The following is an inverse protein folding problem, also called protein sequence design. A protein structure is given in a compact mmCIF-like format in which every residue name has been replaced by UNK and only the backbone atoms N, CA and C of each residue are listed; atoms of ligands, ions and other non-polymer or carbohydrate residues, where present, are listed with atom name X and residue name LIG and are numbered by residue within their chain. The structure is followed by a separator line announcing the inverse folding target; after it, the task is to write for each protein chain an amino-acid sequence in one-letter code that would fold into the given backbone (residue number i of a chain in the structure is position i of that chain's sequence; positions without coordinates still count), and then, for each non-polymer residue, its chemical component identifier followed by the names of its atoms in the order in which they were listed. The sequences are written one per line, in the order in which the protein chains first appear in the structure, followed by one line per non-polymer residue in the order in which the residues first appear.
data_IF_731281809458
#
_entry.id   IF_731281809458
#
_cell.length_a   1.000
_cell.length_b   1.000
_cell.length_c   1.000
_cell.angle_alpha   90.00
_cell.angle_beta   90.00
_cell.angle_gamma   90.00
#
_symmetry.space_group_name_H-M   'P 1'
#
loop_
_entity.id
_entity.type
_entity.pdbx_description
1 polymer ?
#
# COMPACT_ATOMS: atom_id res chain seq x y z
N UNK A 1 2.88 4.24 -14.75
CA UNK A 1 3.77 4.05 -15.09
C UNK A 1 4.44 3.85 -16.34
N UNK A 2 3.05 3.14 -17.34
CA UNK A 2 3.47 2.95 -18.47
C UNK A 2 3.41 4.23 -19.55
N UNK A 3 2.64 5.35 -19.18
CA UNK A 3 2.37 6.23 -19.51
C UNK A 3 3.31 7.87 -18.94
N UNK A 4 4.30 6.88 -18.46
CA UNK A 4 5.15 7.79 -18.01
C UNK A 4 5.54 8.59 -16.28
N UNK A 5 4.46 8.01 -15.60
CA UNK A 5 3.98 8.46 -14.33
C UNK A 5 5.38 7.75 -13.62
N UNK A 6 6.34 8.55 -12.43
CA UNK A 6 7.19 7.57 -11.88
C UNK A 6 6.68 6.93 -11.10
N UNK A 7 7.38 5.79 -10.65
CA UNK A 7 6.64 4.91 -9.47
C UNK A 7 7.58 4.77 -8.81
N UNK A 8 7.74 5.34 -7.15
CA UNK A 8 9.30 5.17 -6.32
C UNK A 8 8.93 3.87 -5.57
N UNK A 9 9.25 2.93 -6.49
CA UNK A 9 9.48 1.66 -5.83
C UNK A 9 10.43 1.22 -4.73
N UNK A 10 10.40 1.79 -3.70
CA UNK A 10 10.95 2.34 -2.66
C UNK A 10 11.38 1.85 -0.93
N UNK A 11 9.53 1.23 -1.04
CA UNK A 11 8.76 0.75 0.26
C UNK A 11 8.23 1.99 0.52
N UNK A 12 7.97 3.11 -0.24
CA UNK A 12 7.29 4.06 0.11
C UNK A 12 5.96 4.28 -0.23
N UNK A 13 4.50 4.18 0.56
CA UNK A 13 3.33 4.17 -0.74
C UNK A 13 3.50 6.20 -1.48
N UNK A 14 2.79 5.44 -2.50
CA UNK A 14 2.55 6.65 -3.64
C UNK A 14 1.57 7.30 -2.74
N UNK A 15 2.06 8.65 -2.49
CA UNK A 15 1.03 9.86 -2.50
C UNK A 15 0.48 10.75 -3.24
N UNK A 16 -0.61 10.74 -3.53
CA UNK A 16 -1.17 11.63 -4.81
C UNK A 16 -0.54 12.89 -4.77
N UNK A 17 -0.17 13.60 -5.18
CA UNK A 17 0.19 15.06 -5.02
C UNK A 17 -0.35 16.05 -4.06
N UNK A 18 0.54 16.77 -3.17
CA UNK A 18 -0.77 17.93 -2.60
C UNK A 18 -0.32 19.12 -3.80
N UNK A 19 -1.31 20.48 -2.85
CA UNK A 19 -0.81 21.85 -3.85
C UNK A 19 -0.48 22.66 -3.05
N UNK A 20 0.29 23.91 -3.15
CA UNK A 20 0.66 25.07 -2.66
C UNK A 20 -0.42 25.97 -2.32
N UNK A 21 -0.34 26.33 -1.08
CA UNK A 21 -0.98 27.06 -0.65
C UNK A 21 -0.58 28.52 0.11
N UNK A 22 -1.01 29.40 0.29
CA UNK A 22 -0.19 30.84 1.10
C UNK A 22 -1.27 31.50 1.85
N UNK A 23 -1.06 31.34 2.95
CA UNK A 23 -2.07 31.85 3.87
C UNK A 23 -1.62 33.03 4.40
N UNK A 24 -1.52 34.53 4.81
CA UNK A 24 -0.87 35.37 5.76
C UNK A 24 0.14 35.72 5.64
N UNK A 25 0.88 35.32 4.05
CA UNK A 25 2.95 35.33 3.70
C UNK A 25 2.94 33.97 4.49
N UNK A 26 2.26 33.03 5.13
CA UNK A 26 3.11 31.88 5.49
C UNK A 26 2.94 30.87 3.99
N UNK A 27 4.01 30.04 3.82
CA UNK A 27 3.64 29.13 2.52
C UNK A 27 3.25 27.49 3.36
N UNK A 28 2.78 26.75 2.92
CA UNK A 28 2.09 25.93 3.04
C UNK A 28 2.03 24.59 1.71
N UNK A 29 1.73 23.82 2.24
CA UNK A 29 1.11 22.28 1.02
C UNK A 29 0.06 21.42 1.41
N UNK A 30 -1.32 21.20 1.11
CA UNK A 30 -1.75 20.66 1.07
C UNK A 30 -2.06 19.49 0.43
N UNK A 31 -2.72 18.23 1.15
CA UNK A 31 -2.84 17.60 0.59
C UNK A 31 -4.37 16.87 0.37
N UNK A 32 -5.31 17.00 -0.59
CA UNK A 32 -6.72 16.88 -0.75
C UNK A 32 -7.25 15.29 -0.27
N UNK A 33 -8.53 15.69 0.08
CA UNK A 33 -9.02 14.10 0.78
C UNK A 33 -9.28 13.19 -0.71
N UNK A 34 -8.75 12.24 -0.84
CA UNK A 34 -8.67 11.28 -2.17
C UNK A 34 -10.35 11.10 -1.84
N UNK A 35 -10.41 10.75 -3.35
CA UNK A 35 -12.26 9.88 -3.29
C UNK A 35 -12.00 8.84 -2.60
N UNK A 36 -10.90 8.25 -2.67
CA UNK A 36 -10.91 6.86 -2.26
C UNK A 36 -11.18 6.90 -0.39
N UNK A 37 -10.39 7.78 0.32
CA UNK A 37 -10.60 8.59 1.86
C UNK A 37 -12.32 8.71 1.84
N UNK A 38 -12.75 9.79 0.71
CA UNK A 38 -14.10 9.95 1.52
C UNK A 38 -15.07 8.61 0.77
N UNK A 39 -14.66 8.21 -0.02
CA UNK A 39 -15.22 6.58 -0.10
C UNK A 39 -15.55 5.59 1.63
N UNK A 40 -14.12 5.47 1.87
CA UNK A 40 -13.54 5.21 3.17
C UNK A 40 -14.26 5.86 4.55
N UNK A 41 -14.32 6.87 4.57
CA UNK A 41 -14.95 7.75 5.66
C UNK A 41 -16.41 6.89 5.66
N UNK A 42 -17.58 7.35 4.32
CA UNK A 42 -18.96 6.74 3.78
C UNK A 42 -18.54 5.68 4.46
N UNK A 43 -18.01 4.22 4.24
CA UNK A 43 -18.01 2.68 4.63
C UNK A 43 -18.04 2.72 6.06
N UNK A 44 -17.16 3.48 6.75
CA UNK A 44 -16.94 3.94 8.01
C UNK A 44 -18.23 4.10 8.97
N UNK A 45 -18.93 4.51 8.20
CA UNK A 45 -20.64 5.26 9.01
C UNK A 45 -21.40 4.04 8.01
N UNK A 46 -21.15 3.05 7.75
CA UNK A 46 -21.90 1.85 7.25
C UNK A 46 -22.93 2.95 5.69
N UNK A 47 -22.32 3.82 5.53
CA UNK A 47 -23.29 4.21 4.30
C UNK A 47 -22.04 3.96 2.95
N UNK A 48 -23.02 3.28 2.30
CA UNK A 48 -22.52 2.27 0.91
C UNK A 48 -23.22 3.34 -0.25
N UNK A 49 -22.95 3.23 -1.24
CA UNK A 49 -23.98 3.80 -2.40
C UNK A 49 -23.77 2.97 -3.62
N UNK A 50 -24.64 2.70 -4.46
CA UNK A 50 -25.60 1.82 -5.13
C UNK A 50 -24.40 1.64 -6.07
N UNK A 51 -23.34 2.76 -6.62
CA UNK A 51 -21.85 2.51 -7.65
C UNK A 51 -21.14 1.54 -7.06
N UNK A 52 -21.14 1.24 -5.35
CA UNK A 52 -19.98 -0.07 -4.80
C UNK A 52 -20.93 -0.89 -4.70
N UNK A 53 -22.11 -0.88 -4.42
CA UNK A 53 -23.11 -2.40 -4.95
C UNK A 53 -22.49 -3.38 -6.32
N UNK A 54 -22.80 -1.96 -6.64
CA UNK A 54 -22.51 -2.43 -8.17
C UNK A 54 -21.26 -3.02 -8.72
N UNK A 55 -20.28 -2.42 -7.93
CA UNK A 55 -18.81 -2.60 -7.77
C UNK A 55 -18.59 -3.90 -7.62
N UNK A 56 -19.17 -3.99 -6.68
CA UNK A 56 -18.70 -5.12 -5.49
C UNK A 56 -19.06 -6.52 -6.32
N UNK A 57 -20.70 -6.48 -6.50
CA UNK A 57 -21.84 -7.67 -7.44
C UNK A 57 -20.64 -7.74 -8.65
N UNK A 58 -20.26 -6.66 -9.92
CA UNK A 58 -18.86 -6.94 -10.60
C UNK A 58 -18.01 -7.95 -10.55
N UNK A 59 -17.22 -7.53 -9.59
CA UNK A 59 -15.85 -7.66 -8.94
C UNK A 59 -15.93 -9.12 -8.41
N UNK A 60 -17.06 -9.81 -7.58
CA UNK A 60 -17.44 -11.21 -7.21
C UNK A 60 -18.11 -12.06 -8.50
N UNK A 61 -18.23 -11.26 -9.23
CA UNK A 61 -19.17 -12.44 -10.18
C UNK A 61 -17.52 -12.16 -11.70
N UNK A 62 -16.59 -11.29 -11.47
CA UNK A 62 -15.38 -11.72 -12.32
C UNK A 62 -13.95 -12.60 -11.70
N UNK A 63 -14.45 -12.88 -10.51
CA UNK A 63 -13.60 -13.95 -9.61
C UNK A 63 -13.86 -15.06 -10.21
N UNK A 64 -15.27 -15.13 -9.69
CA UNK A 64 -15.76 -16.34 -10.07
C UNK A 64 -15.67 -16.77 -11.34
N UNK A 65 -15.26 -15.98 -12.29
CA UNK A 65 -15.56 -16.42 -13.96
C UNK A 65 -14.14 -16.61 -14.13
N UNK A 66 -13.33 -16.41 -13.39
CA UNK A 66 -11.95 -16.64 -13.69
C UNK A 66 -11.59 -18.23 -13.89
N UNK A 67 -11.50 -18.59 -15.37
CA UNK A 67 -10.39 -19.82 -15.64
C UNK A 67 -9.18 -19.55 -15.22
N UNK A 68 -8.53 -20.16 -14.42
CA UNK A 68 -7.09 -20.72 -13.93
C UNK A 68 -6.57 -21.42 -14.90
N UNK A 69 -7.41 -22.82 -15.25
CA UNK A 69 -7.04 -23.99 -15.78
C UNK A 69 -6.61 -23.45 -17.56
N UNK A 70 -7.69 -23.00 -17.86
CA UNK A 70 -7.54 -22.37 -19.08
C UNK A 70 -6.18 -21.72 -19.42
N UNK A 71 -6.03 -20.83 -18.28
CA UNK A 71 -4.60 -19.96 -18.10
C UNK A 71 -3.83 -20.98 -18.39
N UNK A 72 -3.54 -21.54 -17.41
CA UNK A 72 -2.45 -22.67 -17.29
C UNK A 72 -1.92 -23.41 -18.09
N UNK A 73 -2.94 -23.99 -19.30
CA UNK A 73 -3.46 -24.59 -20.86
C UNK A 73 -2.41 -23.76 -21.83
N UNK A 74 -1.87 -22.51 -21.59
CA UNK A 74 -1.47 -21.83 -22.42
C UNK A 74 -0.06 -21.85 -22.06
N UNK A 75 0.24 -22.12 -20.81
CA UNK A 75 1.88 -21.96 -20.12
C UNK A 75 2.09 -24.13 -20.83
N UNK A 76 1.24 -24.67 -20.11
CA UNK A 76 1.50 -25.81 -20.57
C UNK A 76 2.09 -26.25 -22.17
N UNK A 77 0.86 -25.61 -23.14
CA UNK A 77 1.13 -25.81 -24.41
C UNK A 77 2.68 -25.19 -25.12
N UNK A 78 3.04 -24.37 -23.82
CA UNK A 78 4.56 -23.86 -24.29
C UNK A 78 5.54 -24.53 -23.97
N UNK A 79 5.31 -25.47 -23.33
CA UNK A 79 6.29 -26.53 -22.68
C UNK A 79 6.75 -26.13 -21.05
N UNK A 80 5.83 -24.91 -20.63
CA UNK A 80 6.31 -25.30 -18.79
C UNK A 80 5.14 -25.99 -17.82
N UNK A 81 5.57 -27.44 -17.91
CA UNK A 81 4.82 -27.65 -16.52
C UNK A 81 5.42 -28.13 -15.55
N UNK A 82 4.99 -29.28 -14.69
CA UNK A 82 5.35 -30.51 -13.62
C UNK A 82 6.57 -30.49 -13.55
N UNK A 83 7.06 -30.83 -14.76
CA UNK A 83 8.24 -31.83 -15.45
C UNK A 83 9.48 -30.20 -15.47
N UNK A 84 9.36 -29.14 -15.88
CA UNK A 84 10.58 -28.08 -16.56
C UNK A 84 9.87 -27.22 -15.17
N UNK A 85 9.36 -26.78 -14.81
CA UNK A 85 9.35 -26.54 -13.49
C UNK A 85 8.88 -26.92 -12.43
N UNK A 86 10.12 -27.02 -10.88
CA UNK A 86 9.68 -28.61 -9.74
C UNK A 86 9.52 -27.80 -8.81
N UNK A 87 9.44 -25.98 -8.63
CA UNK A 87 9.98 -25.46 -7.50
C UNK A 87 9.10 -23.93 -7.32
N UNK A 88 9.09 -23.34 -6.55
CA UNK A 88 8.58 -21.48 -6.61
C UNK A 88 9.26 -20.82 -7.09
N UNK A 89 11.06 -21.44 -6.81
CA UNK A 89 12.33 -20.73 -7.32
C UNK A 89 12.24 -21.00 -8.46
N UNK A 90 12.30 -22.22 -9.07
CA UNK A 90 11.78 -22.14 -10.52
C UNK A 90 11.18 -21.36 -11.15
N UNK A 91 9.53 -21.23 -10.88
CA UNK A 91 8.79 -20.26 -11.30
C UNK A 91 9.24 -19.44 -11.28
N UNK A 92 10.34 -18.40 -10.37
CA UNK A 92 10.47 -17.31 -10.04
C UNK A 92 11.65 -17.26 -11.38
N UNK A 93 12.75 -17.91 -11.51
CA UNK A 93 13.49 -17.86 -12.56
C UNK A 93 13.06 -17.93 -13.84
N UNK A 94 12.10 -18.60 -14.29
CA UNK A 94 11.56 -18.37 -15.44
C UNK A 94 10.88 -17.15 -15.92
N UNK A 95 9.75 -17.03 -14.85
CA UNK A 95 9.72 -15.40 -15.05
C UNK A 95 10.28 -14.50 -15.59
N UNK A 96 11.76 -14.54 -14.65
CA UNK A 96 12.63 -13.86 -14.35
C UNK A 96 12.91 -13.66 -16.04
N UNK A 97 13.16 -14.75 -16.69
CA UNK A 97 13.74 -14.79 -17.50
C UNK A 97 13.18 -14.46 -18.80
N UNK A 98 11.67 -14.47 -18.33
CA UNK A 98 10.64 -13.90 -19.63
C UNK A 98 10.79 -12.09 -19.50
N UNK A 99 11.19 -11.50 -18.01
CA UNK A 99 11.01 -9.96 -18.13
C UNK A 99 12.27 -9.17 -18.47
N UNK A 100 13.25 -10.34 -18.48
CA UNK A 100 14.58 -9.63 -18.29
C UNK A 100 15.16 -9.98 -19.58
N UNK A 101 15.22 -11.34 -20.14
CA UNK A 101 16.32 -11.50 -22.05
C UNK A 101 15.18 -12.02 -22.48
N UNK A 102 14.01 -12.10 -22.56
CA UNK A 102 13.17 -12.08 -23.94
C UNK A 102 13.12 -10.33 -24.34
N UNK A 103 12.31 -10.74 -26.00
CA UNK A 103 12.63 -9.76 -26.86
C UNK A 103 11.22 -8.44 -25.81
N UNK A 104 11.70 -7.30 -26.18
CA UNK A 104 10.74 -6.24 -25.36
C UNK A 104 9.55 -6.23 -26.41
N UNK A 105 9.58 -6.32 -27.66
CA UNK A 105 7.93 -6.50 -28.22
C UNK A 105 7.01 -7.43 -27.44
N UNK A 106 8.06 -9.23 -26.98
CA UNK A 106 7.11 -9.82 -26.43
C UNK A 106 6.58 -9.53 -25.10
N UNK A 107 7.70 -9.13 -24.81
CA UNK A 107 7.04 -8.55 -22.95
C UNK A 107 6.14 -7.36 -22.97
N UNK A 108 5.88 -6.36 -24.32
CA UNK A 108 4.89 -5.48 -24.22
C UNK A 108 3.83 -6.11 -24.36
N UNK A 109 4.08 -7.18 -25.29
CA UNK A 109 2.45 -7.99 -25.60
C UNK A 109 1.70 -8.49 -24.91
N UNK A 110 2.44 -9.11 -24.18
CA UNK A 110 1.96 -9.54 -22.90
C UNK A 110 1.83 -8.94 -21.72
N UNK A 111 2.44 -7.71 -21.35
CA UNK A 111 1.98 -6.66 -20.66
C UNK A 111 0.20 -6.60 -20.82
N UNK A 112 0.23 -5.84 -22.33
CA UNK A 112 -1.28 -5.57 -22.69
C UNK A 112 -1.76 -6.91 -22.63
N UNK A 113 -2.18 -7.93 -23.21
CA UNK A 113 -2.57 -9.01 -22.58
C UNK A 113 -2.79 -9.10 -21.50
N UNK A 114 -2.01 -9.33 -20.37
CA UNK A 114 -2.09 -9.80 -19.15
C UNK A 114 -3.14 -8.44 -18.51
N UNK A 115 -3.00 -7.50 -18.79
CA UNK A 115 -3.39 -6.19 -17.73
C UNK A 115 -4.54 -5.53 -18.55
N UNK A 116 -4.95 -5.99 -19.68
CA UNK A 116 -5.75 -6.20 -20.37
C UNK A 116 -6.40 -4.66 -20.74
N UNK A 117 -5.49 -3.92 -20.95
CA UNK A 117 -5.21 -2.70 -21.30
C UNK A 117 -6.18 -2.31 -22.18
N UNK A 118 -6.88 -1.22 -21.94
CA UNK A 118 -7.78 -0.59 -22.87
C UNK A 118 -6.88 0.02 -24.63
N UNK A 119 -7.87 -0.23 -25.70
CA UNK A 119 -7.10 0.46 -26.88
C UNK A 119 -6.98 1.84 -26.65
N UNK A 120 -7.86 2.34 -26.43
CA UNK A 120 -7.59 3.99 -25.90
C UNK A 120 -6.44 3.93 -25.34
N UNK A 121 -5.46 3.10 -24.26
CA UNK A 121 -4.46 3.50 -23.81
C UNK A 121 -2.94 3.05 -24.33
N UNK A 122 -3.50 1.97 -25.27
CA UNK A 122 -2.35 1.13 -26.30
C UNK A 122 -1.62 2.11 -27.09
N UNK A 123 -1.91 2.85 -27.32
CA UNK A 123 -2.16 4.08 -28.82
C UNK A 123 -0.88 4.54 -28.18
N UNK A 124 -1.16 5.59 -26.97
CA UNK A 124 -0.33 6.22 -26.24
C UNK A 124 0.80 5.66 -25.73
N UNK A 125 0.87 4.41 -24.89
CA UNK A 125 1.75 3.68 -24.49
C UNK A 125 2.90 3.08 -25.91
N UNK A 126 2.37 2.64 -26.65
CA UNK A 126 3.25 2.62 -27.46
C UNK A 126 4.02 3.47 -28.27
N UNK A 127 2.86 4.52 -28.65
CA UNK A 127 3.54 5.88 -29.09
C UNK A 127 5.13 6.70 -27.90
N UNK A 128 4.92 6.50 -26.68
CA UNK A 128 5.82 6.67 -25.49
C UNK A 128 6.69 5.76 -25.74
N UNK A 129 6.82 4.56 -26.01
CA UNK A 129 7.75 3.66 -25.93
C UNK A 129 8.34 3.47 -27.31
N UNK A 130 7.86 4.13 -28.44
CA UNK A 130 8.89 4.19 -29.63
C UNK A 130 9.83 5.35 -29.76
N UNK A 131 9.29 6.58 -28.63
CA UNK A 131 10.11 7.58 -28.61
C UNK A 131 11.05 7.19 -27.92
N UNK A 132 10.97 6.47 -26.96
CA UNK A 132 12.29 5.92 -26.33
C UNK A 132 13.16 4.84 -27.07
N UNK A 133 13.11 4.95 -28.13
CA UNK A 133 13.78 3.87 -29.19
C UNK A 133 13.19 2.42 -28.33
N UNK A 134 12.06 1.67 -28.20
CA UNK A 134 11.48 0.36 -27.53
C UNK A 134 12.52 -0.25 -26.57
N UNK A 135 12.94 0.53 -25.21
CA UNK A 135 13.76 -0.38 -24.53
C UNK A 135 12.97 -1.49 -23.93
N UNK A 136 13.96 -2.22 -23.04
CA UNK A 136 13.25 -3.27 -22.27
C UNK A 136 11.98 -2.90 -21.64
N UNK A 137 11.32 -3.61 -21.08
CA UNK A 137 9.95 -3.42 -20.17
C UNK A 137 10.73 -2.88 -18.79
N UNK A 138 11.71 -3.83 -18.23
CA UNK A 138 11.93 -2.81 -16.74
C UNK A 138 12.76 -1.88 -16.77
N UNK A 139 13.04 -1.14 -17.79
CA UNK A 139 13.59 -0.22 -17.94
C UNK A 139 12.46 1.14 -18.26
N UNK A 140 11.37 0.62 -19.76
CA UNK A 140 10.49 1.83 -19.88
C UNK A 140 9.65 1.95 -18.81
N UNK A 141 9.26 0.63 -17.99
CA UNK A 141 8.21 0.71 -16.74
C UNK A 141 8.04 -0.33 -15.78
N UNK A 142 9.56 0.07 -15.22
CA UNK A 142 9.62 -0.96 -14.09
C UNK A 142 8.61 -1.41 -13.16
N UNK A 143 7.35 -0.75 -12.58
CA UNK A 143 6.67 -1.05 -11.88
C UNK A 143 5.30 -2.01 -12.33
N UNK A 144 5.45 -1.43 -13.80
CA UNK A 144 5.04 -3.12 -15.05
C UNK A 144 5.45 -4.02 -15.29
N UNK A 145 7.00 -3.74 -15.09
CA UNK A 145 7.96 -5.18 -15.36
C UNK A 145 7.39 -5.85 -14.06
N UNK A 146 7.99 -5.24 -12.75
CA UNK A 146 7.32 -6.15 -11.99
C UNK A 146 6.04 -6.32 -11.83
N UNK A 147 4.84 -6.37 -11.53
CA UNK A 147 3.56 -6.51 -11.78
C UNK A 147 3.59 -7.82 -12.62
N UNK A 148 4.07 -7.48 -13.65
CA UNK A 148 3.72 -9.11 -14.75
C UNK A 148 4.70 -10.21 -14.70
N UNK A 149 5.90 -9.63 -14.03
CA UNK A 149 6.89 -10.76 -13.96
C UNK A 149 5.49 -11.31 -12.96
N UNK A 150 4.97 -11.26 -11.16
CA UNK A 150 4.31 -11.34 -10.08
C UNK A 150 3.09 -12.47 -11.01
N UNK A 151 2.69 -11.75 -12.35
CA UNK A 151 1.40 -12.69 -12.87
C UNK A 151 2.35 -13.90 -13.37
N UNK A 152 3.31 -13.48 -14.29
CA UNK A 152 3.86 -14.71 -14.56
C UNK A 152 4.39 -15.80 -14.20
N UNK A 153 4.77 -15.73 -12.71
CA UNK A 153 5.40 -16.59 -11.45
C UNK A 153 4.33 -17.38 -11.19
N UNK A 154 3.12 -16.97 -10.84
CA UNK A 154 1.42 -17.42 -10.63
C UNK A 154 1.08 -18.02 -11.88
N UNK A 155 1.00 -17.71 -12.65
CA UNK A 155 0.07 -19.01 -13.84
C UNK A 155 1.48 -19.73 -14.17
N UNK A 156 2.99 -19.47 -14.35
CA UNK A 156 3.52 -20.70 -14.42
C UNK A 156 3.63 -21.70 -13.07
N UNK A 157 3.46 -21.68 -11.89
CA UNK A 157 3.41 -21.85 -10.72
C UNK A 157 2.43 -23.03 -10.93
N UNK A 158 0.54 -22.47 -11.59
CA UNK A 158 -0.38 -23.04 -11.78
C UNK A 158 -0.29 -24.10 -12.61
N UNK A 159 0.32 -23.86 -13.81
CA UNK A 159 0.42 -24.47 -14.41
C UNK A 159 1.34 -25.91 -14.22
N UNK A 160 2.27 -25.95 -13.48
CA UNK A 160 3.44 -26.46 -13.05
C UNK A 160 2.81 -27.41 -11.92
N UNK A 161 1.53 -27.44 -11.32
CA UNK A 161 0.64 -27.67 -10.23
C UNK A 161 1.18 -27.27 -8.99
N UNK A 162 2.30 -26.40 -8.74
CA UNK A 162 2.52 -25.43 -7.47
C UNK A 162 1.67 -25.05 -6.75
N UNK A 163 0.60 -24.41 -7.09
CA UNK A 163 -0.74 -23.51 -6.81
C UNK A 163 -1.52 -24.24 -7.56
N UNK A 164 -2.42 -24.48 -6.38
CA UNK A 164 -3.85 -25.07 -7.00
C UNK A 164 -4.81 -24.20 -7.87
N UNK A 165 -5.57 -24.55 -8.77
CA UNK A 165 -6.30 -24.20 -10.18
C UNK A 165 -7.45 -23.72 -9.39
N UNK A 166 -7.61 -24.97 -8.55
CA UNK A 166 -9.48 -24.79 -8.32
C UNK A 166 -9.94 -23.73 -7.39
N UNK A 167 -9.60 -23.19 -6.98
CA UNK A 167 -9.76 -21.76 -6.42
C UNK A 167 -9.03 -20.16 -7.04
N UNK A 168 -10.52 -19.83 -8.17
CA UNK A 168 -10.27 -18.57 -8.42
C UNK A 168 -9.18 -17.37 -8.26
N UNK A 169 -9.82 -17.26 -6.19
CA UNK A 169 -9.46 -16.12 -5.45
C UNK A 169 -7.96 -15.85 -5.34
N UNK A 170 -7.11 -17.25 -5.06
CA UNK A 170 -6.05 -17.34 -5.48
C UNK A 170 -5.25 -16.40 -6.26
N UNK A 171 -5.58 -15.92 -7.78
CA UNK A 171 -5.26 -14.67 -8.26
C UNK A 171 -5.38 -13.46 -7.75
N UNK A 172 -6.16 -13.42 -7.05
CA UNK A 172 -6.89 -12.08 -6.60
C UNK A 172 -5.68 -11.97 -5.27
N UNK A 173 -5.67 -12.93 -4.39
CA UNK A 173 -4.59 -13.15 -3.60
C UNK A 173 -3.16 -12.62 -3.52
N UNK A 174 -2.76 -13.10 -4.86
CA UNK A 174 -1.73 -13.28 -5.70
C UNK A 174 -1.45 -11.68 -5.94
N UNK A 175 -2.32 -11.30 -6.17
CA UNK A 175 -2.44 -9.17 -6.67
C UNK A 175 -2.26 -8.59 -5.21
N UNK A 176 -1.64 -8.75 -4.54
CA UNK A 176 -1.78 -8.06 -2.86
C UNK A 176 0.10 -8.13 -2.66
N UNK A 177 0.81 -9.06 -3.75
CA UNK A 177 2.70 -8.88 -4.13
C UNK A 177 2.55 -7.47 -4.86
N UNK A 178 1.85 -7.08 -5.71
CA UNK A 178 1.63 -6.07 -6.36
C UNK A 178 2.00 -4.79 -5.26
N UNK A 179 1.92 -4.94 -3.93
CA UNK A 179 1.95 -3.82 -2.83
C UNK A 179 3.68 -4.09 -2.77
N UNK A 180 3.85 -4.90 -2.47
CA UNK A 180 5.25 -5.07 -2.26
C UNK A 180 6.14 -3.97 -2.64
N UNK A 181 6.39 -3.77 -3.46
CA UNK A 181 7.39 -1.86 -4.03
C UNK A 181 6.86 -0.56 -3.14
N UNK A 182 6.05 -0.95 -2.04
CA UNK A 182 5.74 0.48 -1.61
C UNK A 182 5.21 0.27 -0.09
N UNK A 183 6.16 -1.41 0.35
CA UNK A 183 6.09 -1.63 1.94
C UNK A 183 7.90 -1.88 1.95
N UNK A 184 7.73 -1.47 3.58
CA UNK A 184 8.91 -1.94 4.53
C UNK A 184 9.19 -3.34 5.04
N UNK A 185 7.47 -4.04 5.60
CA UNK A 185 7.28 -5.13 6.05
C UNK A 185 5.92 -5.77 5.29
N UNK A 186 5.97 -7.22 4.67
CA UNK A 186 4.30 -7.35 4.10
C UNK A 186 4.02 -8.12 5.37
N UNK A 187 2.89 -8.10 5.70
CA UNK A 187 2.21 -8.50 6.40
C UNK A 187 1.22 -9.15 6.05
N UNK A 188 1.10 -10.86 6.22
CA UNK A 188 -0.05 -12.00 5.88
C UNK A 188 -0.23 -13.01 6.92
N UNK A 189 -1.82 -13.12 6.89
CA UNK A 189 -2.08 -14.62 7.84
C UNK A 189 -2.04 -15.22 6.44
N UNK A 190 -2.35 -15.69 5.23
CA UNK A 190 -2.09 -16.17 3.87
C UNK A 190 -1.44 -17.05 3.77
N UNK A 191 -1.34 -18.52 3.57
CA UNK A 191 -0.43 -19.34 3.07
C UNK A 191 0.23 -19.40 2.03
N UNK A 192 -0.40 -18.77 1.06
CA UNK A 192 0.17 -18.27 -0.21
C UNK A 192 0.90 -16.93 -0.36
N UNK A 193 0.38 -16.45 0.60
CA UNK A 193 1.64 -15.27 0.69
C UNK A 193 2.41 -15.69 1.42
N UNK A 194 2.28 -16.67 2.35
CA UNK A 194 3.84 -16.81 2.61
C UNK A 194 4.77 -17.36 2.19
N UNK A 195 4.63 -18.35 1.32
CA UNK A 195 4.57 -19.10 0.16
C UNK A 195 5.63 -18.18 -0.71
N UNK A 196 4.52 -17.64 -1.26
CA UNK A 196 5.36 -16.66 -2.53
C UNK A 196 5.86 -15.51 -2.57
N UNK A 197 5.64 -14.68 -1.11
CA UNK A 197 6.43 -13.26 -0.84
C UNK A 197 7.86 -13.14 -1.04
N UNK A 198 8.22 -14.28 -0.14
CA UNK A 198 9.83 -14.16 -0.58
C UNK A 198 10.51 -14.40 -1.72
N UNK A 199 9.85 -14.77 -2.85
CA UNK A 199 10.82 -14.99 -3.84
C UNK A 199 10.36 -13.33 -4.47
N UNK A 200 9.92 -12.31 -4.17
CA UNK A 200 9.76 -11.11 -4.62
C UNK A 200 10.23 -10.25 -3.76
N UNK A 201 10.28 -10.27 -2.42
CA UNK A 201 11.40 -9.49 -1.41
C UNK A 201 12.01 -8.62 -1.91
N UNK A 202 12.72 -7.32 -1.45
CA UNK A 202 14.02 -6.98 -1.62
C UNK A 202 14.52 -7.07 -0.40
N UNK A 203 16.19 -6.82 -0.49
CA UNK A 203 16.91 -7.01 1.08
C UNK A 203 16.99 -6.24 1.86
N UNK A 204 15.63 -5.20 2.02
CA UNK A 204 15.73 -4.01 3.06
C UNK A 204 14.32 -4.26 3.21
N UNK A 205 13.41 -5.48 2.85
CA UNK A 205 12.03 -6.02 3.02
C UNK A 205 12.01 -7.30 3.99
N UNK A 206 10.27 -7.68 4.36
CA UNK A 206 10.53 -8.71 5.48
C UNK A 206 9.12 -9.09 5.51
N UNK A 207 8.83 -10.06 5.72
CA UNK A 207 7.41 -10.95 5.75
C UNK A 207 7.64 -10.88 7.41
N UNK A 208 6.15 -10.82 7.82
CA UNK A 208 5.87 -11.38 8.73
C UNK A 208 4.35 -11.99 8.51
N UNK A 209 4.53 -12.69 9.76
CA UNK A 209 3.59 -13.98 9.53
C UNK A 209 2.41 -13.00 10.49
N UNK A 210 1.13 -13.03 10.34
CA UNK A 210 0.19 -11.89 11.12
C UNK A 210 -0.47 -12.73 12.33
N UNK A 211 0.06 -13.98 12.49
CA UNK A 211 -0.64 -14.31 13.60
C UNK A 211 0.67 -14.23 14.78
N UNK A 212 1.65 -13.97 14.41
CA UNK A 212 2.75 -13.48 15.46
C UNK A 212 2.56 -12.39 15.66
N UNK A 213 2.26 -11.31 14.99
CA UNK A 213 2.17 -9.52 14.69
C UNK A 213 1.03 -9.95 15.82
N UNK A 214 -0.41 -10.76 15.34
CA UNK A 214 -1.50 -10.93 16.55
C UNK A 214 -1.53 -10.89 17.79
N UNK A 215 -0.33 -11.77 18.32
CA UNK A 215 0.00 -12.58 19.54
C UNK A 215 0.49 -11.38 20.08
N UNK A 216 1.80 -11.13 19.19
CA UNK A 216 2.02 -9.63 19.98
C UNK A 216 1.57 -8.05 19.91
N UNK A 217 1.06 -8.13 19.36
CA UNK A 217 -0.52 -6.86 19.75
C UNK A 217 -1.09 -7.33 20.67
N UNK A 218 -1.29 -8.47 21.24
CA UNK A 218 -2.15 -9.00 22.35
C UNK A 218 -2.13 -8.90 23.22
N UNK A 219 -0.12 -9.33 22.93
CA UNK A 219 0.35 -9.06 24.69
C UNK A 219 0.66 -7.08 25.15
N UNK A 220 0.93 -6.47 23.82
CA UNK A 220 1.05 -4.77 24.12
C UNK A 220 -0.42 -4.67 24.60
N UNK A 221 -1.75 -4.83 24.21
CA UNK A 221 -2.63 -4.48 24.42
C UNK A 221 -3.09 -4.92 26.17
N UNK A 222 -3.16 -6.40 26.52
CA UNK A 222 -2.97 -6.62 27.87
C UNK A 222 -2.34 -6.42 28.94
N UNK A 223 -0.96 -5.34 28.15
CA UNK A 223 -0.16 -4.32 29.23
C UNK A 223 -0.68 -3.18 29.57
N UNK A 224 -0.76 -2.84 28.22
CA UNK A 224 -1.91 -1.02 28.61
C UNK A 224 -3.48 -1.24 29.00
N UNK A 225 -3.89 -2.59 29.54
CA UNK A 225 -4.61 -2.47 30.11
C UNK A 225 -4.98 -2.29 31.34
N UNK A 226 -3.63 -2.66 32.02
CA UNK A 226 -3.50 -3.01 33.23
C UNK A 226 -2.94 -1.10 33.68
N UNK A 227 -3.32 -0.42 32.80
CA UNK A 227 -2.88 1.07 33.64
C UNK A 227 -4.30 1.53 33.77
N UNK A 228 -4.34 3.06 34.94
CA UNK A 228 -4.97 3.09 35.41
C UNK A 228 -5.99 3.83 34.53
N UNK A 229 -7.55 3.83 34.96
CA UNK A 229 -8.52 4.14 34.49
C UNK A 229 -8.33 5.61 33.56
N UNK A 230 -8.02 6.67 34.78
CA UNK A 230 -7.41 8.02 34.23
C UNK A 230 -6.75 8.18 33.33
N UNK A 231 -5.65 7.07 32.78
CA UNK A 231 -4.75 7.10 31.77
C UNK A 231 -5.24 6.60 30.62
N UNK A 232 -6.35 5.76 30.54
CA UNK A 232 -7.21 5.20 29.02
C UNK A 232 -7.98 5.96 28.73
N UNK A 233 -8.70 6.87 29.47
CA UNK A 233 -9.52 8.44 29.14
C UNK A 233 -8.93 9.13 28.90
N UNK A 234 -7.47 9.63 28.70
CA UNK A 234 -6.74 10.54 28.01
C UNK A 234 -6.74 10.36 26.66
N UNK A 235 -7.04 8.75 26.73
CA UNK A 235 -6.62 8.39 25.11
C UNK A 235 -5.33 7.47 24.13
N UNK A 236 -5.65 6.60 23.74
CA UNK A 236 -4.13 5.42 23.32
C UNK A 236 -2.88 6.72 22.35
N UNK A 237 -3.51 7.88 21.92
CA UNK A 237 -2.60 8.50 21.60
C UNK A 237 -1.46 9.25 21.99
N UNK A 238 -2.19 9.39 23.75
CA UNK A 238 -1.09 10.16 24.69
C UNK A 238 0.01 9.30 25.71
N UNK A 239 -0.33 8.01 25.46
CA UNK A 239 0.49 7.27 26.37
C UNK A 239 0.95 6.04 25.24
N UNK A 240 0.91 5.43 24.37
CA UNK A 240 1.07 4.29 23.01
C UNK A 240 1.60 4.94 21.79
N UNK A 241 2.29 6.22 22.04
CA UNK A 241 2.75 6.87 20.50
C UNK A 241 3.68 6.35 19.93
N UNK A 242 4.58 4.85 20.19
CA UNK A 242 5.31 3.81 19.38
C UNK A 242 5.15 2.51 20.30
N UNK A 243 5.71 1.56 19.72
CA UNK A 243 5.95 0.29 20.01
C UNK A 243 6.39 0.30 21.59
N UNK A 244 6.47 -0.85 22.77
CA UNK A 244 7.19 -0.63 23.84
C UNK A 244 8.80 -0.41 23.56
N UNK A 245 9.16 0.22 24.79
CA UNK A 245 10.51 0.51 24.29
C UNK A 245 11.34 -0.59 24.75
N UNK A 246 10.79 -1.97 25.94
CA UNK A 246 11.57 -2.92 26.57
C UNK A 246 11.43 -3.74 25.01
N UNK A 247 12.89 -4.71 25.55
CA UNK A 247 12.95 -6.06 24.43
C UNK A 247 11.97 -7.28 24.46
N UNK A 248 11.67 -7.89 23.54
CA UNK A 248 10.81 -9.10 23.72
C UNK A 248 9.39 -8.74 23.10
N UNK A 249 9.17 -7.94 21.79
CA UNK A 249 8.15 -7.38 21.57
C UNK A 249 8.20 -7.29 20.30
N UNK A 250 7.69 -8.07 19.00
CA UNK A 250 8.16 -8.12 17.63
C UNK A 250 8.04 -6.84 16.96
N UNK A 251 7.12 -6.27 17.48
CA UNK A 251 6.84 -4.30 16.83
C UNK A 251 7.98 -3.94 17.72
N UNK A 252 8.42 -3.80 18.49
CA UNK A 252 9.91 -3.19 18.76
C UNK A 252 11.12 -3.93 17.86
N UNK A 253 11.03 -4.92 17.64
CA UNK A 253 12.48 -5.17 16.60
C UNK A 253 12.27 -4.63 15.34
N UNK A 254 10.83 -4.82 14.55
CA UNK A 254 10.44 -4.61 13.42
C UNK A 254 10.70 -3.34 13.48
N UNK A 255 10.52 -2.44 14.58
CA UNK A 255 10.94 -0.47 14.45
C UNK A 255 12.51 -0.20 14.66
N UNK A 256 13.18 -1.64 15.51
CA UNK A 256 14.78 -1.12 15.29
C UNK A 256 14.93 -1.52 13.65
N UNK A 257 14.61 -2.72 13.27
CA UNK A 257 14.94 -2.79 11.74
C UNK A 257 14.67 -2.02 10.98
N UNK A 258 13.55 -1.65 10.75
CA UNK A 258 12.43 -0.84 9.66
C UNK A 258 12.86 0.77 9.52
N UNK A 259 12.23 1.11 11.02
CA UNK A 259 12.54 2.95 11.22
C UNK A 259 13.74 3.32 11.68
N UNK A 260 13.74 5.16 11.50
CA UNK A 260 15.39 5.45 11.95
C UNK A 260 15.40 5.62 13.50
N UNK A 261 16.73 5.07 13.84
CA UNK A 261 16.82 4.50 15.29
C UNK A 261 16.79 6.15 16.35
N UNK A 262 16.62 7.01 15.98
CA UNK A 262 15.86 7.81 16.80
C UNK A 262 14.48 7.84 17.13
N UNK A 263 13.92 6.63 16.96
CA UNK A 263 12.51 6.60 17.40
C UNK A 263 12.69 5.58 18.81
N UNK A 264 14.12 5.61 19.23
CA UNK A 264 13.77 4.85 20.56
C UNK A 264 14.12 5.96 22.00
N UNK A 265 14.72 7.36 21.25
CA UNK A 265 15.13 8.59 21.57
C UNK A 265 13.66 9.40 21.98
N UNK A 266 12.78 8.90 20.50
CA UNK A 266 11.68 10.26 20.67
C UNK A 266 11.10 9.81 22.51
N UNK A 267 11.21 11.12 23.08
CA UNK A 267 10.39 11.53 24.59
C UNK A 267 9.17 11.44 24.18
N UNK A 268 8.06 10.42 24.99
CA UNK A 268 7.07 10.48 25.21
C UNK A 268 6.29 12.14 25.21
N UNK A 269 5.96 12.41 24.34
CA UNK A 269 5.35 13.95 24.28
C UNK A 269 4.14 14.35 24.67
N UNK A 270 4.61 14.35 26.29
CA UNK A 270 3.71 14.99 26.86
C UNK A 270 2.99 15.77 26.42
N UNK A 271 1.94 15.80 25.66
CA UNK A 271 0.74 16.56 25.28
C UNK A 271 0.58 17.09 26.58
N UNK A 272 0.88 18.16 26.98
CA UNK A 272 0.08 19.18 27.53
C UNK A 272 -0.62 19.71 26.70
N UNK A 273 -1.98 19.47 27.09
CA UNK A 273 -3.05 20.35 25.98
C UNK A 273 -2.48 21.33 25.79
N UNK A 274 -2.35 21.90 24.29
CA UNK A 274 -1.86 23.17 24.42
C UNK A 274 -3.15 24.09 25.16
N UNK A 275 -2.70 24.91 25.78
CA UNK A 275 -4.05 25.93 26.26
C UNK A 275 -4.52 25.99 25.12
N UNK A 276 -6.26 26.16 24.55
CA UNK A 276 -6.41 25.41 23.87
C UNK A 276 -6.39 26.67 22.72
N UNK A 277 -5.56 27.17 21.62
CA UNK A 277 -5.11 27.97 21.03
C UNK A 277 -5.98 28.77 19.76
N UNK A 278 -7.17 29.26 20.16
CA UNK A 278 -7.95 29.33 18.93
C UNK A 278 -7.27 29.67 17.49
N UNK A 279 -6.13 30.61 18.25
CA UNK A 279 -5.05 31.24 16.83
C UNK A 279 -4.66 30.08 16.28
N UNK A 280 -4.59 28.62 16.57
CA UNK A 280 -3.34 27.84 16.29
C UNK A 280 -4.23 26.97 15.37
N UNK A 281 -5.48 26.52 16.14
CA UNK A 281 -6.50 25.74 15.64
C UNK A 281 -6.99 26.50 13.96
N UNK A 282 -7.47 27.86 14.08
CA UNK A 282 -7.85 28.70 12.93
C UNK A 282 -6.69 28.55 12.00
N UNK A 283 -5.93 28.83 12.53
CA UNK A 283 -4.32 29.01 11.26
C UNK A 283 -4.61 27.83 10.80
N UNK A 284 -4.62 26.99 11.23
CA UNK A 284 -4.70 24.81 10.67
C UNK A 284 -6.17 25.34 9.62
N UNK A 285 -7.30 25.57 10.00
CA UNK A 285 -8.10 25.40 9.20
C UNK A 285 -7.93 26.27 8.38
N UNK A 286 -7.68 27.67 8.09
CA UNK A 286 -7.08 28.54 7.44
C UNK A 286 -6.22 28.19 6.21
N UNK A 287 -5.26 27.49 6.77
CA UNK A 287 -4.32 27.01 5.40
C UNK A 287 -4.71 25.57 5.26
N UNK A 288 -5.54 24.65 5.57
CA UNK A 288 -6.32 23.53 4.82
C UNK A 288 -7.63 24.07 4.11
N UNK A 289 -8.10 24.93 4.50
CA UNK A 289 -9.27 25.59 3.06
C UNK A 289 -8.95 27.03 2.34
N UNK A 290 -7.34 27.16 2.59
CA UNK A 290 -7.09 28.18 1.36
C UNK A 290 -6.98 27.56 0.13
N UNK A 291 -7.22 28.63 -1.22
CA UNK A 291 -7.47 27.97 -2.32
C UNK A 291 -5.63 27.77 -2.56
N UNK A 292 -5.67 27.19 -3.59
CA UNK A 292 -4.16 26.83 -4.18
C UNK A 292 -3.77 27.92 -4.98
N UNK A 293 -1.89 28.44 -4.60
CA UNK A 293 -1.19 29.44 -5.43
C UNK A 293 -0.19 28.13 -6.63
N UNK A 294 0.29 29.18 -7.53
CA UNK A 294 1.06 28.21 -8.58
C UNK A 294 2.18 27.98 -7.73
N UNK A 295 2.58 26.75 -8.61
CA UNK A 295 4.05 26.06 -7.96
C UNK A 295 4.98 27.00 -8.15
N UNK A 296 4.96 27.80 -8.98
CA UNK A 296 6.25 28.52 -9.26
C UNK A 296 6.62 29.65 -8.16
N UNK A 297 5.60 29.87 -7.37
CA UNK A 297 5.54 31.21 -6.39
C UNK A 297 5.76 30.40 -5.15
N UNK A 298 5.76 29.28 -4.87
CA UNK A 298 6.05 28.45 -3.36
C UNK A 298 7.59 27.58 -3.52
N UNK A 299 8.62 27.84 -2.77
CA UNK A 299 9.97 27.55 -3.12
C UNK A 299 9.22 26.01 -2.08
N UNK A 300 9.45 24.76 -2.48
CA UNK A 300 8.98 23.51 -2.09
C UNK A 300 10.13 23.32 -0.53
N UNK A 301 10.98 23.52 -0.54
CA UNK A 301 12.47 23.59 0.31
C UNK A 301 12.35 24.57 1.55
N UNK A 302 10.95 25.27 1.18
CA UNK A 302 10.87 25.85 2.53
C UNK A 302 9.28 26.26 2.82
N UNK A 303 8.78 25.04 3.14
CA UNK A 303 6.98 24.76 3.40
C UNK A 303 7.39 25.01 4.76
N UNK A 304 6.52 26.05 5.43
CA UNK A 304 6.44 25.88 6.57
C UNK A 304 5.10 25.30 7.37
N UNK A 305 3.82 25.31 6.75
CA UNK A 305 3.13 23.98 7.10
C UNK A 305 2.68 22.90 6.16
N UNK A 306 2.35 22.05 6.67
CA UNK A 306 1.70 20.86 6.10
C UNK A 306 0.51 20.36 6.46
N UNK A 307 -0.47 20.25 5.96
CA UNK A 307 -2.06 19.80 6.14
C UNK A 307 -2.66 18.56 5.88
N UNK A 308 -3.02 17.65 6.31
CA UNK A 308 -3.70 16.14 6.29
C UNK A 308 -4.78 16.34 6.70
N UNK A 309 -5.99 16.44 6.02
CA UNK A 309 -7.04 16.27 6.73
C UNK A 309 -7.59 14.78 7.15
N UNK A 310 -7.97 13.82 8.46
CA UNK A 310 -8.30 12.70 8.86
C UNK A 310 -9.36 12.31 9.32
N UNK A 311 -9.91 11.63 9.46
CA UNK A 311 -11.49 11.37 10.45
C UNK A 311 -10.89 10.47 11.52
N UNK A 312 -11.04 10.86 12.69
CA UNK A 312 -10.71 10.25 14.10
C UNK A 312 -12.15 9.75 14.36
N UNK A 313 -12.55 9.01 15.33
CA UNK A 313 -13.41 8.28 16.02
C UNK A 313 -13.29 8.48 17.67
N UNK A 314 -13.76 9.04 18.65
CA UNK A 314 -13.49 9.31 19.69
C UNK A 314 -12.91 8.42 20.23
N UNK A 315 -13.89 6.63 20.27
CA UNK A 315 -13.62 5.40 20.42
C UNK A 315 -13.39 4.39 19.54
N UNK A 316 -12.55 3.93 19.77
CA UNK A 316 -12.34 2.44 18.95
C UNK A 316 -11.99 1.20 19.53
N UNK A 317 -13.17 0.44 19.26
CA UNK A 317 -12.47 -1.28 20.84
C UNK A 317 -12.94 -0.64 22.12
N UNK A 318 -12.07 -1.36 23.09
CA UNK A 318 -11.98 -0.76 24.12
C UNK A 318 -11.27 0.36 24.18
N UNK A 319 -10.54 1.36 23.39
CA UNK A 319 -9.82 2.48 23.53
C UNK A 319 -10.52 3.40 22.98
N UNK A 320 -10.15 4.66 24.05
CA UNK A 320 -10.24 6.25 23.20
C UNK A 320 -9.24 6.64 22.40
N UNK A 321 -9.32 7.14 21.38
CA UNK A 321 -8.74 7.47 20.35
C UNK A 321 -7.56 8.64 20.79
N UNK A 322 -8.82 9.47 21.75
CA UNK A 322 -8.63 11.08 21.56
C UNK A 322 -9.25 11.52 22.96
N UNK A 323 -8.74 12.21 23.88
CA UNK A 323 -9.28 12.63 25.36
C UNK A 323 -10.81 12.79 25.48
N UNK A 324 -11.07 11.85 26.36
CA UNK A 324 -12.95 11.49 26.62
C UNK A 324 -13.54 12.97 26.82
N UNK A 325 -13.25 13.95 26.68
CA UNK A 325 -13.76 15.47 27.10
C UNK A 325 -14.06 16.13 25.53
N UNK A 326 -13.43 15.85 24.30
CA UNK A 326 -13.26 16.52 23.04
C UNK A 326 -14.72 16.29 22.83
N UNK A 327 -15.11 17.40 22.56
CA UNK A 327 -16.46 17.41 21.94
C UNK A 327 -16.50 17.36 20.04
N UNK A 328 -17.27 16.40 19.70
CA UNK A 328 -17.34 16.70 18.12
C UNK A 328 -17.70 18.28 17.74
N UNK A 329 -16.78 18.92 17.44
CA UNK A 329 -17.15 20.35 16.60
C UNK A 329 -17.54 19.57 15.11
N UNK A 330 -18.50 19.34 14.98
CA UNK A 330 -19.65 18.51 13.68
C UNK A 330 -19.27 18.95 12.09
#
# INVERSE_FOLDING_TARGET
NLLGHRVSMNGRIMTPGGYPVKDRGKTGYVFDKFPEVEAFNRWQQGEFQFVEDNLARFWRASVTNLDLNKQAEIFRSAGIDNKTCKSLDDAKGIASQIIHVSKPFDQMALLVHFLNIPPEFQQEILKRWNLMNYPPLAIFAPYAAFVLEVELFFQIAVASKLIASERPSNRVDISYLFYLPFCMIFISSDKLHRRCAAHFLRHDQEFVWGQDLKTDLGRINKRHLSLPEETKQIGVLSFANGPPKEAGFLTTELWDKHMNPSWRDRQEIRHQMPNNSPNLVSSMRNIGDAPPTKTEEVDLNDIQSMTLKRMVRKKKGSWFQIHRNIRHDV
#
